data_IF_405443420436
#
_entry.id   IF_405443420436
#
_cell.length_a   1.000
_cell.length_b   1.000
_cell.length_c   1.000
_cell.angle_alpha   90.00
_cell.angle_beta   90.00
_cell.angle_gamma   90.00
#
_symmetry.space_group_name_H-M   'P 1'
#
loop_
_entity.id
_entity.type
_entity.pdbx_description
1 polymer ?
#
# COMPACT_ATOMS: atom_id res chain seq x y z
N UNK A 1 7.18 -30.08 -33.30
CA UNK A 1 7.56 -30.67 -31.68
C UNK A 1 7.40 -29.36 -30.61
N UNK A 2 6.55 -28.85 -30.25
CA UNK A 2 6.17 -28.23 -29.25
C UNK A 2 6.83 -28.43 -28.09
N UNK A 3 7.42 -27.38 -28.00
CA UNK A 3 8.93 -27.53 -26.15
C UNK A 3 7.24 -26.60 -25.55
N UNK A 4 6.87 -27.73 -24.78
CA UNK A 4 6.02 -27.38 -23.51
C UNK A 4 6.76 -26.99 -22.26
N UNK A 5 6.56 -25.83 -21.85
CA UNK A 5 7.02 -24.95 -20.80
C UNK A 5 6.54 -25.62 -19.27
N UNK A 6 7.78 -26.54 -19.01
CA UNK A 6 7.47 -27.24 -18.06
C UNK A 6 7.08 -26.11 -16.89
N UNK A 7 6.59 -25.49 -16.64
CA UNK A 7 7.01 -23.92 -15.42
C UNK A 7 6.49 -25.04 -14.33
N UNK A 8 7.38 -24.79 -13.33
CA UNK A 8 7.48 -25.30 -12.03
C UNK A 8 6.72 -24.34 -11.06
N UNK A 9 5.50 -25.13 -10.93
CA UNK A 9 4.02 -24.67 -10.06
C UNK A 9 4.40 -23.67 -8.87
N UNK A 10 3.47 -22.92 -7.94
CA UNK A 10 4.03 -22.73 -6.99
C UNK A 10 3.52 -23.53 -6.27
N UNK A 11 4.26 -23.42 -4.97
CA UNK A 11 4.17 -24.40 -3.90
C UNK A 11 4.51 -23.33 -2.42
N UNK A 12 3.95 -23.94 -1.41
CA UNK A 12 4.46 -23.46 0.13
C UNK A 12 5.94 -23.88 0.43
N UNK A 13 5.89 -24.97 0.17
CA UNK A 13 7.44 -25.74 0.74
C UNK A 13 8.60 -24.58 -0.11
N UNK A 14 8.28 -24.49 -1.33
CA UNK A 14 9.74 -23.91 -2.02
C UNK A 14 9.62 -22.78 -1.22
N UNK A 15 8.22 -21.67 -1.41
CA UNK A 15 8.76 -20.19 -0.77
C UNK A 15 9.09 -20.28 1.00
N UNK A 16 8.58 -20.99 1.60
CA UNK A 16 9.16 -21.03 2.72
C UNK A 16 11.07 -21.65 2.65
N UNK A 17 11.20 -22.05 1.96
CA UNK A 17 12.68 -22.18 2.04
C UNK A 17 13.27 -20.78 1.59
N UNK A 18 12.77 -19.92 1.37
CA UNK A 18 13.13 -18.90 0.99
C UNK A 18 12.79 -17.58 1.74
N UNK A 19 12.45 -17.99 2.55
CA UNK A 19 11.87 -16.86 3.90
C UNK A 19 10.51 -16.00 3.74
N UNK A 20 9.42 -16.88 2.63
CA UNK A 20 8.42 -16.27 1.94
C UNK A 20 7.26 -17.44 2.41
N UNK A 21 6.52 -16.60 4.05
CA UNK A 21 5.08 -17.54 4.61
C UNK A 21 4.36 -16.64 4.55
N UNK A 22 3.05 -17.62 4.91
CA UNK A 22 1.69 -17.13 4.81
C UNK A 22 1.08 -17.74 5.62
N UNK A 23 -0.20 -17.15 6.34
CA UNK A 23 -0.72 -17.64 7.56
C UNK A 23 -2.89 -17.43 6.48
N UNK A 24 -2.94 -18.49 6.27
CA UNK A 24 -4.71 -17.99 5.58
C UNK A 24 -5.76 -18.12 6.48
N UNK A 25 -5.05 -18.48 7.71
CA UNK A 25 -6.00 -18.25 9.00
C UNK A 25 -6.38 -16.73 9.00
N UNK A 26 -7.77 -16.30 9.06
CA UNK A 26 -8.16 -15.16 9.04
C UNK A 26 -8.64 -14.57 10.64
N UNK A 27 -8.71 -15.88 11.45
CA UNK A 27 -8.62 -15.49 13.25
C UNK A 27 -7.48 -14.83 13.77
N UNK A 28 -7.95 -14.18 15.03
CA UNK A 28 -6.81 -13.67 15.13
C UNK A 28 -5.75 -14.45 15.32
N UNK A 29 -4.50 -14.46 15.22
CA UNK A 29 -3.23 -15.34 14.88
C UNK A 29 -2.99 -15.51 16.49
N UNK A 30 -2.49 -16.80 16.57
CA UNK A 30 -2.37 -17.46 17.75
C UNK A 30 -1.02 -16.60 18.95
N UNK A 31 0.30 -16.19 17.95
CA UNK A 31 0.76 -15.15 18.28
C UNK A 31 0.14 -13.38 18.46
N UNK A 32 0.28 -12.78 18.76
CA UNK A 32 0.03 -11.21 18.41
C UNK A 32 1.10 -10.70 17.47
N UNK A 33 0.47 -9.98 16.64
CA UNK A 33 0.85 -9.51 15.50
C UNK A 33 1.55 -8.15 15.58
N UNK A 34 2.66 -8.04 15.10
CA UNK A 34 3.67 -6.89 15.82
C UNK A 34 2.68 -5.63 15.27
N UNK A 35 3.08 -4.28 16.69
CA UNK A 35 1.62 -3.25 17.14
C UNK A 35 1.83 -2.39 15.53
N UNK A 36 2.92 -2.43 14.40
CA UNK A 36 2.70 -1.66 13.50
C UNK A 36 2.00 -2.22 12.21
N UNK A 37 1.94 -3.78 12.39
CA UNK A 37 0.81 -4.99 11.64
C UNK A 37 -0.40 -4.35 12.41
N UNK A 38 -0.62 -4.48 13.26
CA UNK A 38 -2.15 -4.68 14.27
C UNK A 38 -2.59 -2.76 13.90
N UNK A 39 -2.00 -1.84 13.95
CA UNK A 39 -2.44 -0.63 13.36
C UNK A 39 -3.10 -0.27 12.35
N UNK A 40 -2.48 -0.99 11.06
CA UNK A 40 -2.18 -0.98 9.53
C UNK A 40 -4.08 -2.28 9.63
N UNK A 41 -4.10 -2.96 10.36
CA UNK A 41 -5.33 -4.03 10.16
C UNK A 41 -6.27 -3.39 10.84
N UNK A 42 -6.04 -2.79 12.17
CA UNK A 42 -6.96 -1.80 12.75
C UNK A 42 -7.60 -0.90 11.81
N UNK A 43 -6.84 -0.07 11.18
CA UNK A 43 -6.56 0.93 9.73
C UNK A 43 -7.54 0.56 8.96
N UNK A 44 -7.52 -0.73 8.41
CA UNK A 44 -7.97 -1.12 7.01
C UNK A 44 -9.63 -1.88 7.41
N UNK A 45 -9.33 -2.52 8.61
CA UNK A 45 -10.94 -2.73 9.08
C UNK A 45 -12.02 -1.61 10.24
N UNK A 46 -11.61 -0.63 9.80
CA UNK A 46 -12.27 0.67 10.15
C UNK A 46 -13.64 0.78 9.38
N UNK A 47 -14.39 -0.03 10.40
CA UNK A 47 -15.64 0.37 9.23
C UNK A 47 -17.00 1.31 9.88
N UNK A 48 -16.09 1.83 10.86
CA UNK A 48 -16.76 3.17 11.60
C UNK A 48 -17.83 4.25 11.31
N UNK A 49 -19.10 4.42 11.28
CA UNK A 49 -19.78 5.49 10.27
C UNK A 49 -19.93 4.75 9.41
N UNK A 50 -20.17 3.85 9.33
CA UNK A 50 -21.03 2.39 7.77
C UNK A 50 -22.16 2.09 8.09
N UNK A 51 -23.33 2.01 7.32
CA UNK A 51 -24.46 1.63 7.38
C UNK A 51 -24.18 0.62 6.19
N UNK A 52 -24.76 -0.47 6.44
CA UNK A 52 -24.35 -1.52 5.79
C UNK A 52 -25.62 -2.49 5.13
N UNK A 53 -26.70 -1.89 5.30
CA UNK A 53 -27.57 -1.86 4.70
C UNK A 53 -27.90 -1.25 3.46
N UNK A 54 -28.50 -2.06 2.41
CA UNK A 54 -28.50 -1.56 1.01
C UNK A 54 -29.44 -0.53 1.40
N UNK A 55 -30.59 -0.02 1.90
CA UNK A 55 -31.51 0.64 1.25
C UNK A 55 -30.99 1.85 2.18
N UNK A 56 -30.43 2.43 3.04
CA UNK A 56 -29.78 3.39 3.54
C UNK A 56 -28.75 3.89 2.59
N UNK A 57 -28.61 3.04 1.67
CA UNK A 57 -27.04 3.70 0.55
C UNK A 57 -28.02 5.06 -0.65
N UNK A 58 -27.11 5.22 -0.87
CA UNK A 58 -28.10 6.26 -1.99
C UNK A 58 -28.46 5.58 -3.05
N UNK A 59 -28.55 5.94 -4.21
CA UNK A 59 -29.63 4.86 -5.00
C UNK A 59 -28.53 4.54 -6.09
N UNK A 60 -27.44 5.37 -6.34
CA UNK A 60 -26.24 4.84 -7.28
C UNK A 60 -25.43 4.10 -6.52
N UNK A 61 -25.17 3.92 -5.40
CA UNK A 61 -24.74 3.19 -4.63
C UNK A 61 -24.96 1.79 -5.04
N UNK A 62 -26.30 1.86 -3.92
CA UNK A 62 -26.46 0.87 -3.61
C UNK A 62 -27.56 -0.20 -5.53
N UNK A 63 -27.25 1.07 -6.77
CA UNK A 63 -27.39 0.33 -7.63
C UNK A 63 -26.16 -0.66 -8.63
N UNK A 64 -24.80 -0.15 -8.02
CA UNK A 64 -23.77 -0.56 -8.38
C UNK A 64 -23.05 -2.02 -7.14
N UNK A 65 -23.75 -1.68 -6.05
CA UNK A 65 -23.76 -2.86 -5.23
C UNK A 65 -24.51 -4.19 -5.96
N UNK A 66 -25.99 -3.93 -6.27
CA UNK A 66 -26.71 -4.94 -6.46
C UNK A 66 -26.34 -5.87 -8.12
N UNK A 67 -25.48 -4.77 -9.16
CA UNK A 67 -24.82 -4.92 -10.17
C UNK A 67 -23.39 -5.63 -9.80
N UNK A 68 -22.42 -5.62 -9.29
CA UNK A 68 -21.96 -6.38 -8.96
C UNK A 68 -22.36 -7.92 -8.53
N UNK A 69 -23.07 -8.24 -7.22
CA UNK A 69 -24.02 -8.62 -6.81
C UNK A 69 -24.25 -9.87 -7.94
N UNK A 70 -25.31 -9.36 -8.62
CA UNK A 70 -25.52 -10.23 -9.87
C UNK A 70 -24.76 -10.45 -10.69
N UNK A 71 -23.93 -10.14 -11.05
CA UNK A 71 -22.63 -9.80 -12.08
C UNK A 71 -22.17 -11.90 -11.06
N UNK A 72 -21.60 -11.45 -10.27
CA UNK A 72 -20.79 -12.47 -9.42
C UNK A 72 -21.39 -13.85 -9.04
N UNK A 73 -22.67 -13.68 -8.92
CA UNK A 73 -23.28 -14.92 -9.00
C UNK A 73 -24.09 -15.71 -10.04
N UNK A 74 -23.63 -15.08 -11.56
CA UNK A 74 -23.86 -15.15 -12.86
C UNK A 74 -22.47 -15.91 -13.22
N UNK A 75 -21.56 -15.26 -12.89
CA UNK A 75 -20.39 -15.64 -12.91
C UNK A 75 -19.79 -17.17 -12.42
N UNK A 76 -20.19 -17.10 -11.23
CA UNK A 76 -20.50 -18.34 -10.40
C UNK A 76 -21.29 -19.58 -11.12
N UNK A 77 -22.38 -19.31 -11.23
CA UNK A 77 -23.20 -20.34 -12.35
C UNK A 77 -22.80 -21.04 -13.51
N UNK A 78 -22.02 -19.19 -14.11
CA UNK A 78 -21.86 -19.88 -15.35
C UNK A 78 -20.24 -20.63 -16.20
N UNK A 79 -19.78 -20.76 -14.92
CA UNK A 79 -18.10 -21.42 -15.40
C UNK A 79 -17.25 -20.53 -16.01
N UNK A 80 -17.45 -19.12 -16.06
CA UNK A 80 -17.01 -18.06 -16.95
C UNK A 80 -14.98 -18.34 -17.03
N UNK A 81 -14.49 -17.40 -17.80
CA UNK A 81 -13.07 -17.89 -17.75
C UNK A 81 -12.54 -16.35 -16.57
N UNK A 82 -11.25 -16.48 -16.35
CA UNK A 82 -10.51 -15.89 -15.39
C UNK A 82 -10.99 -14.51 -15.78
N UNK A 83 -10.51 -14.17 -16.96
CA UNK A 83 -10.47 -12.54 -17.47
C UNK A 83 -11.83 -11.71 -17.26
N UNK A 84 -12.90 -12.71 -16.92
CA UNK A 84 -13.93 -12.04 -16.64
C UNK A 84 -13.99 -11.75 -15.04
N UNK A 85 -13.73 -12.68 -14.29
CA UNK A 85 -13.50 -11.94 -12.63
C UNK A 85 -12.31 -11.18 -12.57
N UNK A 86 -11.45 -10.77 -13.40
CA UNK A 86 -10.46 -10.14 -13.71
C UNK A 86 -11.43 -8.36 -13.80
N UNK A 87 -11.83 -8.51 -14.99
CA UNK A 87 -12.22 -7.32 -15.54
C UNK A 87 -13.67 -7.05 -14.52
N UNK A 88 -14.04 -7.79 -13.56
CA UNK A 88 -15.15 -7.24 -12.70
C UNK A 88 -14.85 -6.91 -11.65
N UNK A 89 -13.70 -7.40 -11.09
CA UNK A 89 -12.73 -6.81 -9.66
C UNK A 89 -12.02 -4.93 -10.47
N UNK A 90 -11.63 -5.35 -11.49
CA UNK A 90 -11.09 -4.14 -12.12
C UNK A 90 -11.93 -3.35 -11.97
N UNK A 91 -13.06 -3.00 -12.84
CA UNK A 91 -13.97 -2.12 -13.09
C UNK A 91 -15.00 -1.53 -11.75
N UNK A 92 -15.02 -2.21 -10.57
CA UNK A 92 -15.79 -2.42 -9.65
C UNK A 92 -14.95 -2.07 -7.93
N UNK A 93 -13.76 -2.43 -7.83
CA UNK A 93 -12.94 -2.22 -7.10
C UNK A 93 -11.87 -1.68 -7.03
N UNK A 94 -10.82 -1.64 -8.09
CA UNK A 94 -9.72 -1.18 -8.07
C UNK A 94 -9.94 0.20 -9.31
N UNK A 95 -10.57 0.24 -10.52
CA UNK A 95 -10.76 1.48 -11.09
C UNK A 95 -11.62 2.27 -10.54
N UNK A 96 -12.41 2.52 -9.32
CA UNK A 96 -12.85 3.67 -8.53
C UNK A 96 -12.02 4.05 -8.13
N UNK A 97 -11.09 3.04 -7.03
CA UNK A 97 -9.83 3.80 -6.63
C UNK A 97 -9.30 4.95 -7.14
N UNK A 98 -8.79 4.26 -8.55
CA UNK A 98 -7.68 5.16 -9.45
C UNK A 98 -8.30 6.51 -9.86
N UNK A 99 -9.80 6.71 -10.29
CA UNK A 99 -10.54 7.93 -10.64
C UNK A 99 -11.07 8.76 -9.41
N UNK A 100 -10.99 8.27 -7.98
CA UNK A 100 -10.98 9.03 -7.01
C UNK A 100 -9.77 9.66 -6.73
N UNK A 101 -8.60 9.12 -7.06
CA UNK A 101 -7.18 9.73 -7.00
C UNK A 101 -6.99 10.55 -8.10
N UNK A 102 -7.88 10.55 -9.08
CA UNK A 102 -7.10 11.14 -10.53
C UNK A 102 -7.86 12.86 -10.42
N UNK A 103 -7.38 13.61 -10.47
CA UNK A 103 -8.27 15.05 -11.02
C UNK A 103 -8.90 14.93 -11.86
N UNK A 104 -10.25 15.70 -11.92
CA UNK A 104 -11.23 15.71 -12.51
C UNK A 104 -11.31 17.23 -13.18
N UNK A 105 -12.19 17.35 -14.30
CA UNK A 105 -11.99 18.42 -14.84
C UNK A 105 -13.56 19.42 -13.98
N UNK A 106 -14.41 18.97 -13.54
CA UNK A 106 -15.25 19.25 -12.13
C UNK A 106 -14.13 20.06 -11.24
N UNK A 107 -13.23 19.59 -10.66
CA UNK A 107 -12.33 20.15 -9.55
C UNK A 107 -11.65 21.47 -9.58
N UNK A 108 -12.51 22.33 -8.41
CA UNK A 108 -11.49 23.12 -8.01
C UNK A 108 -9.89 22.51 -7.90
N UNK A 109 -9.21 23.95 -7.79
CA UNK A 109 -7.72 24.09 -8.18
C UNK A 109 -7.64 24.18 -6.62
N UNK A 110 -8.02 23.75 -5.44
CA UNK A 110 -7.36 23.54 -4.73
C UNK A 110 -7.63 21.81 -4.41
N UNK A 111 -8.28 20.86 -5.08
CA UNK A 111 -9.13 19.70 -5.02
C UNK A 111 -7.84 19.09 -5.77
N UNK A 112 -7.98 19.58 -7.00
CA UNK A 112 -6.63 18.49 -7.62
C UNK A 112 -5.29 19.34 -7.63
N UNK A 113 -5.24 20.07 -6.65
CA UNK A 113 -3.35 20.22 -6.03
C UNK A 113 -3.44 19.06 -5.28
N UNK A 114 -4.28 18.92 -4.55
CA UNK A 114 -4.25 18.22 -3.52
C UNK A 114 -3.77 16.24 -3.88
N UNK A 115 -4.87 16.06 -4.84
CA UNK A 115 -4.79 15.02 -5.49
C UNK A 115 -3.67 14.82 -6.33
N UNK A 116 -3.01 15.74 -6.69
CA UNK A 116 -1.54 15.91 -7.80
C UNK A 116 -0.33 15.51 -6.96
N UNK A 117 -0.40 16.30 -5.50
CA UNK A 117 0.94 16.39 -4.95
C UNK A 117 0.96 15.12 -3.40
N UNK A 118 -0.42 15.09 -3.18
CA UNK A 118 -0.27 14.33 -2.04
C UNK A 118 -1.14 12.82 -2.23
N UNK A 119 -2.62 12.94 -3.00
CA UNK A 119 -3.13 11.38 -3.10
C UNK A 119 -3.26 10.77 -4.44
N UNK A 120 -1.85 11.10 -5.24
CA UNK A 120 -1.63 10.65 -6.52
C UNK A 120 -1.46 9.26 -6.14
N UNK A 121 -1.93 8.28 -7.60
CA UNK A 121 -1.34 6.58 -7.46
C UNK A 121 -1.35 6.67 -8.72
N UNK A 122 -0.47 5.12 -9.01
CA UNK A 122 -0.50 4.82 -10.24
C UNK A 122 -1.52 3.21 -10.38
N UNK A 123 -1.69 2.92 -10.92
CA UNK A 123 -2.14 1.22 -10.94
C UNK A 123 -1.39 1.12 -11.90
N UNK A 124 -1.01 -0.30 -12.36
CA UNK A 124 -0.59 -0.95 -13.28
C UNK A 124 -0.62 -2.62 -13.54
N UNK A 125 -1.20 -3.37 -14.30
CA UNK A 125 -1.64 -4.29 -14.31
C UNK A 125 -0.43 -5.45 -15.66
N UNK A 126 -0.48 -7.19 -14.45
CA UNK A 126 0.60 -7.94 -15.38
C UNK A 126 1.86 -7.52 -15.58
N UNK A 127 2.51 -6.55 -14.72
CA UNK A 127 3.65 -6.04 -14.89
C UNK A 127 4.90 -7.00 -14.16
N UNK A 128 5.66 -7.02 -15.03
CA UNK A 128 6.91 -8.15 -14.33
C UNK A 128 8.15 -7.04 -13.52
N UNK A 129 8.46 -7.35 -12.32
CA UNK A 129 9.30 -7.10 -11.30
C UNK A 129 10.54 -7.19 -11.70
N UNK A 130 11.12 -6.87 -12.60
CA UNK A 130 12.44 -7.15 -13.16
C UNK A 130 13.71 -6.68 -11.98
N UNK A 131 13.47 -6.05 -10.96
CA UNK A 131 14.57 -5.56 -10.21
C UNK A 131 14.85 -7.09 -9.08
N UNK A 132 14.01 -8.23 -9.76
CA UNK A 132 14.39 -9.71 -8.44
C UNK A 132 14.30 -10.99 -9.60
N UNK A 133 14.90 -10.53 -10.82
CA UNK A 133 15.54 -11.21 -11.37
C UNK A 133 16.62 -12.34 -10.81
N UNK A 134 16.43 -13.44 -11.31
CA UNK A 134 17.54 -14.95 -10.62
C UNK A 134 18.89 -14.68 -11.12
N UNK A 135 19.07 -13.89 -12.01
CA UNK A 135 20.42 -13.74 -12.51
C UNK A 135 21.30 -12.17 -11.91
N UNK A 136 21.85 -12.71 -10.58
CA UNK A 136 23.13 -11.78 -10.10
C UNK A 136 22.41 -10.71 -9.58
N UNK A 137 23.69 -10.13 -8.52
CA UNK A 137 23.57 -9.12 -7.68
C UNK A 137 22.00 -9.20 -6.62
N UNK A 138 22.83 -8.78 -5.64
CA UNK A 138 22.20 -8.63 -4.10
C UNK A 138 21.18 -7.46 -4.65
N UNK A 139 20.16 -7.09 -4.11
CA UNK A 139 18.95 -5.62 -4.33
C UNK A 139 20.02 -4.22 -3.72
N UNK A 140 21.18 -4.27 -4.46
CA UNK A 140 22.33 -3.65 -4.20
C UNK A 140 22.97 -3.80 -3.62
N UNK A 141 24.45 -3.19 -3.19
CA UNK A 141 25.42 -3.66 -2.25
C UNK A 141 24.88 -2.97 -0.86
N UNK A 142 23.36 -2.68 -0.58
CA UNK A 142 23.32 -1.93 0.71
C UNK A 142 23.09 -2.89 1.58
N UNK A 143 22.65 -4.04 1.15
CA UNK A 143 22.51 -5.24 2.13
C UNK A 143 22.74 -6.31 1.87
N UNK A 144 23.27 -7.60 2.47
CA UNK A 144 23.43 -8.89 2.46
C UNK A 144 21.80 -9.32 2.54
N UNK A 145 21.73 -10.21 1.39
CA UNK A 145 19.91 -10.30 0.74
C UNK A 145 19.85 -12.13 0.70
N UNK A 146 19.78 -12.73 1.99
CA UNK A 146 19.75 -13.80 2.38
C UNK A 146 18.81 -14.83 1.30
N UNK A 147 17.45 -13.43 1.29
CA UNK A 147 16.22 -14.33 0.37
C UNK A 147 16.56 -13.85 -0.53
N UNK A 148 16.17 -15.36 -1.66
CA UNK A 148 16.13 -15.77 -3.03
C UNK A 148 14.57 -15.62 -3.73
N UNK A 149 13.86 -15.36 -4.57
CA UNK A 149 12.60 -15.62 -5.36
C UNK A 149 13.18 -16.31 -6.00
N UNK A 150 11.66 -17.21 -5.81
CA UNK A 150 11.37 -18.48 -7.08
C UNK A 150 11.75 -18.29 -8.25
N UNK A 151 10.73 -17.16 -8.54
CA UNK A 151 10.65 -16.27 -9.75
C UNK A 151 10.15 -14.98 -9.52
N UNK A 152 10.95 -14.36 -10.58
CA UNK A 152 10.43 -12.89 -10.31
C UNK A 152 8.98 -12.67 -10.13
N UNK A 153 7.98 -11.64 -9.39
CA UNK A 153 7.00 -11.09 -9.11
C UNK A 153 6.39 -10.76 -10.52
N UNK A 154 5.18 -11.47 -11.13
CA UNK A 154 4.83 -11.38 -12.49
C UNK A 154 2.87 -10.78 -11.63
N UNK A 155 2.73 -10.13 -11.21
CA UNK A 155 1.67 -9.37 -10.07
C UNK A 155 0.14 -9.55 -11.41
N UNK A 156 -0.61 -9.74 -10.89
CA UNK A 156 -2.04 -9.73 -11.76
C UNK A 156 -2.65 -7.83 -12.03
N UNK A 157 -2.55 -7.21 -10.40
CA UNK A 157 -2.05 -5.47 -10.12
C UNK A 157 -1.42 -5.47 -9.07
N UNK A 158 -1.63 -3.98 -9.26
CA UNK A 158 -0.27 -3.68 -8.40
C UNK A 158 -0.89 -2.26 -8.54
N UNK A 159 -0.34 -1.39 -6.46
CA UNK A 159 -0.58 0.19 -7.01
C UNK A 159 0.42 0.52 -6.20
N UNK A 160 1.10 1.97 -6.51
CA UNK A 160 2.03 2.40 -6.83
C UNK A 160 1.84 3.84 -6.15
N UNK A 161 2.67 4.24 -6.08
CA UNK A 161 3.25 6.39 -6.00
C UNK A 161 3.90 6.19 -7.36
N UNK A 162 3.44 7.34 -7.89
CA UNK A 162 3.91 8.03 -9.34
C UNK A 162 5.67 8.36 -8.72
N UNK A 163 6.74 8.39 -9.91
CA UNK A 163 7.46 9.36 -9.47
C UNK A 163 7.46 10.29 -10.52
N UNK A 164 8.25 11.41 -10.11
CA UNK A 164 7.75 13.31 -10.74
C UNK A 164 8.78 12.75 -11.53
N UNK A 165 8.52 13.73 -13.15
CA UNK A 165 9.67 13.86 -13.97
C UNK A 165 9.18 15.38 -13.65
N UNK A 166 9.98 16.08 -13.10
CA UNK A 166 9.88 17.86 -12.97
C UNK A 166 11.42 18.03 -14.17
N UNK A 167 10.65 18.44 -15.09
CA UNK A 167 11.57 19.15 -16.92
C UNK A 167 10.97 20.69 -16.74
N UNK A 168 11.35 21.29 -17.54
CA UNK A 168 10.81 22.83 -17.85
C UNK A 168 9.40 22.58 -18.65
N UNK A 169 9.36 21.45 -19.47
CA UNK A 169 8.01 20.90 -20.32
C UNK A 169 7.16 19.83 -19.26
N UNK A 170 7.21 19.78 -18.21
CA UNK A 170 6.43 19.11 -17.25
C UNK A 170 5.19 19.31 -17.29
N UNK A 171 4.87 17.70 -17.93
CA UNK A 171 3.08 17.59 -18.32
C UNK A 171 2.24 17.07 -17.26
N UNK A 172 2.46 18.15 -15.99
CA UNK A 172 0.92 18.30 -15.39
C UNK A 172 -0.11 18.63 -16.27
N UNK A 173 -1.58 17.89 -16.49
CA UNK A 173 -2.33 18.36 -17.45
C UNK A 173 -2.40 19.39 -18.04
N UNK A 174 -2.67 19.21 -19.06
CA UNK A 174 -3.45 20.63 -19.03
C UNK A 174 -4.72 20.26 -19.82
N UNK A 175 -5.78 21.17 -18.58
CA UNK A 175 -6.75 20.76 -18.87
C UNK A 175 -7.38 21.46 -20.17
N UNK A 176 -7.79 20.48 -20.72
CA UNK A 176 -8.47 21.42 -22.24
C UNK A 176 -10.15 22.03 -22.17
N UNK A 177 -9.74 23.11 -21.59
CA UNK A 177 -10.50 24.17 -20.96
C UNK A 177 -10.06 25.74 -20.63
N UNK A 178 -11.38 26.64 -21.67
CA UNK A 178 -10.62 27.79 -21.39
C UNK A 178 -10.69 28.88 -20.23
N UNK A 179 -11.34 27.60 -19.22
CA UNK A 179 -11.81 28.13 -17.99
C UNK A 179 -10.68 27.02 -16.67
N UNK A 180 -9.48 26.27 -17.29
CA UNK A 180 -8.74 25.60 -16.68
C UNK A 180 -7.36 25.79 -16.58
N UNK A 181 -7.33 27.30 -15.94
CA UNK A 181 -6.07 27.91 -15.53
C UNK A 181 -4.33 27.01 -15.99
N UNK A 182 -3.86 27.48 -16.74
CA UNK A 182 -2.61 26.28 -16.50
C UNK A 182 -1.67 26.55 -15.87
N UNK A 183 -1.19 24.98 -15.41
CA UNK A 183 -1.24 24.70 -13.99
C UNK A 183 0.51 24.93 -13.91
N UNK A 184 0.97 25.96 -14.84
CA UNK A 184 2.63 25.98 -15.07
C UNK A 184 3.36 27.57 -15.40
N UNK A 185 3.52 28.21 -14.11
CA UNK A 185 4.58 29.44 -14.15
C UNK A 185 5.55 28.34 -13.55
N UNK A 186 5.98 27.63 -12.64
CA UNK A 186 6.50 26.77 -11.74
C UNK A 186 6.02 25.75 -10.97
N UNK A 187 6.19 24.51 -10.99
CA UNK A 187 6.20 23.21 -10.26
C UNK A 187 6.58 23.97 -9.25
N UNK A 188 6.19 23.51 -7.45
CA UNK A 188 6.61 23.80 -6.26
C UNK A 188 7.48 22.60 -6.04
N UNK A 189 8.77 22.30 -6.16
CA UNK A 189 9.46 21.34 -6.40
C UNK A 189 9.49 20.30 -5.17
N UNK A 190 9.55 21.47 -3.97
CA UNK A 190 9.79 20.96 -2.34
C UNK A 190 8.42 20.19 -2.16
N UNK A 191 7.64 20.31 -2.62
CA UNK A 191 6.27 19.04 -2.18
C UNK A 191 6.68 17.50 -3.06
N UNK A 192 7.25 17.62 -3.58
CA UNK A 192 7.54 16.08 -4.29
C UNK A 192 8.83 16.05 -4.43
N UNK A 193 9.65 17.01 -3.85
CA UNK A 193 11.46 16.63 -4.56
C UNK A 193 11.80 15.01 -4.05
N UNK A 194 11.16 14.60 -3.06
CA UNK A 194 11.69 13.10 -2.68
C UNK A 194 11.27 12.22 -3.81
N UNK A 195 9.58 12.21 -4.15
CA UNK A 195 9.59 11.49 -5.48
C UNK A 195 10.00 11.63 -7.04
N UNK A 196 10.81 12.79 -7.05
CA UNK A 196 11.39 12.93 -8.13
C UNK A 196 12.30 12.10 -9.09
N UNK A 197 12.44 11.74 -10.09
CA UNK A 197 12.93 10.81 -10.67
C UNK A 197 14.51 11.27 -10.60
N UNK A 198 14.80 12.88 -10.32
CA UNK A 198 16.44 13.19 -10.48
C UNK A 198 16.98 12.54 -8.84
N UNK A 199 16.07 12.92 -8.00
CA UNK A 199 16.62 12.70 -6.35
C UNK A 199 16.64 10.94 -6.66
N UNK A 200 15.67 10.16 -6.97
CA UNK A 200 15.60 8.59 -6.72
C UNK A 200 16.86 8.18 -7.85
N UNK A 201 16.89 8.75 -8.46
CA UNK A 201 18.00 8.51 -9.26
C UNK A 201 20.09 8.71 -8.49
N UNK A 202 20.00 10.06 -8.39
CA UNK A 202 21.31 10.12 -7.84
C UNK A 202 21.24 9.24 -6.68
N UNK A 203 20.54 8.75 -5.57
CA UNK A 203 19.98 7.62 -4.59
C UNK A 203 20.32 6.27 -5.00
N UNK A 204 19.92 6.44 -5.74
CA UNK A 204 19.59 4.66 -6.56
C UNK A 204 21.18 3.97 -6.93
N UNK A 205 22.12 5.00 -7.59
CA UNK A 205 23.26 5.02 -7.56
C UNK A 205 24.42 4.92 -6.20
N UNK A 206 23.61 5.09 -4.93
CA UNK A 206 24.25 4.96 -3.33
C UNK A 206 23.32 3.85 -3.06
N UNK A 207 22.97 2.93 -3.94
CA UNK A 207 22.30 1.74 -3.25
C UNK A 207 20.82 1.68 -3.12
N UNK A 208 20.17 2.88 -2.82
CA UNK A 208 18.92 3.07 -2.94
C UNK A 208 17.65 1.96 -3.78
N UNK A 209 16.39 1.80 -3.47
CA UNK A 209 16.30 0.68 -4.30
C UNK A 209 14.70 0.90 -4.37
N UNK A 210 13.77 2.28 -4.89
CA UNK A 210 12.43 2.92 -4.88
C UNK A 210 11.42 1.85 -5.80
N UNK A 211 12.32 1.49 -6.33
CA UNK A 211 11.08 0.60 -8.07
C UNK A 211 11.39 -0.53 -8.17
N UNK A 212 10.12 -1.52 -8.23
CA UNK A 212 10.32 -3.03 -8.70
C UNK A 212 11.13 -2.63 -10.41
N UNK A 213 11.05 -1.93 -10.68
CA UNK A 213 11.22 -1.85 -12.66
C UNK A 213 12.91 -1.12 -12.61
N UNK A 214 13.54 -1.14 -13.89
CA UNK A 214 14.67 -0.57 -13.57
C UNK A 214 14.81 0.77 -14.38
N UNK A 215 13.60 1.80 -13.70
CA UNK A 215 13.73 3.01 -13.80
C UNK A 215 14.73 3.97 -14.23
N UNK A 216 15.74 3.54 -13.27
CA UNK A 216 17.11 4.70 -13.32
C UNK A 216 18.26 3.73 -14.41
N UNK A 217 17.97 2.38 -14.81
CA UNK A 217 19.35 2.44 -15.92
C UNK A 217 18.93 2.86 -17.10
N UNK A 218 18.22 3.71 -17.82
CA UNK A 218 18.31 4.67 -18.98
C UNK A 218 18.08 5.97 -18.64
N UNK A 219 19.46 6.56 -19.62
CA UNK A 219 19.18 8.11 -19.64
C UNK A 219 18.09 8.99 -19.69
N UNK A 220 16.80 8.93 -19.86
CA UNK A 220 15.98 9.30 -19.71
C UNK A 220 14.62 8.29 -18.74
N UNK A 221 13.44 8.23 -18.23
CA UNK A 221 12.43 7.50 -17.59
C UNK A 221 11.89 7.73 -18.62
N UNK A 222 11.17 5.73 -19.29
CA UNK A 222 9.70 5.63 -19.46
C UNK A 222 8.78 5.71 -18.57
N UNK A 223 7.69 6.58 -19.27
CA UNK A 223 6.08 6.43 -18.71
C UNK A 223 5.93 5.37 -17.89
N UNK A 224 6.29 3.80 -18.25
CA UNK A 224 5.86 2.82 -18.11
C UNK A 224 7.05 2.44 -16.64
N UNK A 225 8.03 3.18 -16.71
CA UNK A 225 8.74 2.80 -15.31
C UNK A 225 8.56 3.85 -14.60
N UNK A 226 8.12 4.89 -14.53
CA UNK A 226 7.54 6.16 -13.57
C UNK A 226 6.38 6.19 -12.18
N UNK A 227 6.68 4.39 -11.80
CA UNK A 227 6.30 4.31 -10.27
C UNK A 227 7.11 3.82 -9.59
N UNK A 228 7.40 3.78 -8.42
CA UNK A 228 7.89 3.02 -6.94
C UNK A 228 7.09 3.00 -6.00
N UNK A 229 7.88 2.25 -5.25
CA UNK A 229 7.10 2.01 -3.83
C UNK A 229 5.35 1.64 -3.72
N UNK A 230 5.78 0.32 -4.22
CA UNK A 230 4.37 -0.80 -4.63
C UNK A 230 3.45 -0.52 -3.18
N UNK A 231 2.55 -0.34 -2.88
CA UNK A 231 1.84 -0.21 -1.06
C UNK A 231 0.82 -1.29 -1.39
N UNK A 232 -0.15 -1.37 -2.39
CA UNK A 232 -1.10 -2.88 -2.52
C UNK A 232 -0.84 -3.74 -3.69
N UNK A 233 -0.82 -4.86 -3.29
CA UNK A 233 -0.76 -5.94 -4.23
C UNK A 233 -2.04 -6.71 -4.97
N UNK A 234 -2.06 -7.03 -5.61
CA UNK A 234 -3.33 -8.18 -6.24
C UNK A 234 -3.15 -9.24 -6.85
N UNK A 235 -3.94 -10.29 -6.24
CA UNK A 235 -3.38 -11.60 -7.22
C UNK A 235 -4.88 -11.94 -7.39
N UNK A 236 -5.09 -12.47 -8.80
CA UNK A 236 -6.23 -13.02 -9.16
C UNK A 236 -6.40 -14.30 -9.56
N UNK A 237 -7.22 -15.24 -9.55
CA UNK A 237 -7.24 -16.74 -9.95
C UNK A 237 -9.00 -17.00 -10.14
N UNK A 238 -9.10 -17.92 -11.08
CA UNK A 238 -9.74 -18.83 -11.55
C UNK A 238 -10.32 -19.88 -10.76
N UNK A 239 -11.54 -20.40 -10.59
CA UNK A 239 -11.71 -21.18 -10.20
C UNK A 239 -11.84 -22.76 -11.83
N UNK A 240 -10.64 -22.98 -12.14
CA UNK A 240 -10.60 -23.91 -13.12
C UNK A 240 -9.60 -25.19 -12.64
N UNK A 241 -10.14 -26.12 -12.35
CA UNK A 241 -8.87 -27.34 -11.65
C UNK A 241 -9.96 -27.34 -9.49
N UNK A 242 -9.34 -28.10 -9.54
CA UNK A 242 -9.10 -28.62 -7.69
C UNK A 242 -8.80 -27.31 -7.04
N UNK A 243 -9.91 -26.23 -6.70
CA UNK A 243 -10.10 -25.29 -5.76
C UNK A 243 -9.24 -24.95 -4.98
N UNK A 244 -8.46 -26.37 -4.22
CA UNK A 244 -6.99 -25.94 -3.32
C UNK A 244 -6.14 -25.22 -4.02
N UNK A 245 -5.58 -25.77 -4.67
CA UNK A 245 -4.31 -26.06 -6.21
C UNK A 245 -4.08 -24.09 -6.27
N UNK A 246 -5.33 -23.79 -6.59
CA UNK A 246 -5.54 -22.17 -7.55
C UNK A 246 -5.33 -21.63 -5.74
N UNK A 247 -5.94 -21.74 -5.08
CA UNK A 247 -5.73 -21.19 -3.73
C UNK A 247 -4.40 -20.79 -3.27
N UNK A 248 -4.08 -21.76 -3.30
CA UNK A 248 -2.37 -21.91 -3.13
C UNK A 248 -1.59 -21.18 -3.99
N UNK A 249 -1.95 -21.13 -5.54
CA UNK A 249 -1.13 -20.19 -6.35
C UNK A 249 -1.33 -18.89 -5.97
N UNK A 250 -2.78 -18.51 -5.49
CA UNK A 250 -2.64 -16.76 -5.44
C UNK A 250 -2.01 -16.09 -4.31
N UNK A 251 -2.28 -17.37 -3.24
CA UNK A 251 -1.44 -16.90 -1.94
C UNK A 251 0.21 -16.79 -1.96
N UNK A 252 0.41 -17.64 -2.86
CA UNK A 252 1.83 -17.97 -3.07
C UNK A 252 2.91 -16.48 -4.01
N UNK A 253 1.66 -16.30 -4.96
CA UNK A 253 2.00 -15.28 -5.82
C UNK A 253 2.25 -13.82 -5.07
N UNK A 254 1.04 -13.81 -4.32
CA UNK A 254 0.86 -12.71 -3.51
C UNK A 254 2.19 -12.38 -2.57
N UNK A 255 2.13 -13.53 -1.49
CA UNK A 255 2.98 -13.58 -0.78
C UNK A 255 4.40 -12.99 -1.37
N UNK A 256 4.80 -13.68 -2.56
CA UNK A 256 6.08 -13.43 -3.17
C UNK A 256 6.24 -12.01 -3.69
N UNK A 257 4.95 -11.55 -4.13
CA UNK A 257 5.16 -10.20 -4.97
C UNK A 257 5.43 -8.80 -3.70
N UNK A 258 4.07 -9.33 -2.72
CA UNK A 258 4.21 -8.44 -1.60
C UNK A 258 5.12 -8.31 -0.27
N UNK A 259 6.38 -9.62 0.02
CA UNK A 259 7.39 -9.55 0.30
C UNK A 259 8.46 -8.97 -0.19
N UNK A 260 8.66 -8.74 -1.66
CA UNK A 260 8.89 -8.15 -2.34
C UNK A 260 9.49 -6.85 -2.63
N UNK A 261 8.01 -6.13 -2.33
CA UNK A 261 7.64 -4.55 -1.90
C UNK A 261 8.10 -4.54 -0.17
N UNK A 262 7.87 -5.28 0.56
CA UNK A 262 8.42 -5.00 1.77
C UNK A 262 9.75 -5.10 1.90
N UNK A 263 10.56 -6.00 0.52
CA UNK A 263 12.33 -5.54 0.87
C UNK A 263 12.70 -4.26 0.20
N UNK A 264 11.74 -3.39 -0.49
CA UNK A 264 12.16 -2.39 -0.83
C UNK A 264 11.95 -1.59 0.17
N UNK A 265 11.05 -1.57 0.75
CA UNK A 265 10.61 -0.44 2.24
C UNK A 265 11.65 -1.21 3.30
N UNK A 266 12.39 -2.15 3.20
CA UNK A 266 13.68 -2.42 4.22
C UNK A 266 14.94 -1.78 3.73
N UNK A 267 15.23 -1.97 2.49
CA UNK A 267 16.31 -0.58 1.74
C UNK A 267 15.96 0.24 1.94
N UNK A 268 14.54 0.78 1.69
CA UNK A 268 14.50 2.23 2.09
C UNK A 268 14.60 2.83 3.71
N UNK A 269 14.41 1.89 4.40
CA UNK A 269 14.47 2.05 5.98
C UNK A 269 16.04 1.64 6.69
N UNK A 270 16.69 1.53 6.14
CA UNK A 270 18.20 1.33 6.25
C UNK A 270 18.91 2.83 6.95
N UNK A 271 18.59 3.75 6.86
CA UNK A 271 19.12 4.85 7.64
C UNK A 271 17.51 5.53 8.84
N UNK A 272 16.90 4.80 9.15
CA UNK A 272 15.49 4.87 10.34
C UNK A 272 16.17 4.65 11.43
N UNK A 273 15.40 4.80 12.30
CA UNK A 273 15.57 4.29 13.72
C UNK A 273 15.14 3.24 13.69
N UNK A 274 15.92 1.92 14.01
CA UNK A 274 15.68 0.90 13.95
C UNK A 274 14.45 0.83 15.56
N UNK A 275 13.01 0.52 15.34
CA UNK A 275 12.44 0.01 16.00
C UNK A 275 12.21 -1.59 16.56
N UNK A 276 11.32 -1.91 17.80
CA UNK A 276 10.95 -2.97 18.07
C UNK A 276 10.23 -3.83 16.97
N UNK A 277 10.10 -5.06 17.20
CA UNK A 277 10.07 -5.78 15.72
C UNK A 277 9.86 -5.26 14.47
N UNK A 278 10.64 -4.72 14.26
CA UNK A 278 11.37 -4.15 13.26
C UNK A 278 10.15 -3.43 12.57
N UNK A 279 9.18 -2.20 13.34
CA UNK A 279 8.40 -1.43 12.97
C UNK A 279 8.72 -0.14 12.02
N UNK A 280 9.66 0.11 12.22
CA UNK A 280 10.75 0.95 11.14
C UNK A 280 10.27 0.25 9.62
N UNK A 281 9.95 -0.66 9.48
CA UNK A 281 9.87 -1.33 7.71
C UNK A 281 8.43 -1.44 7.91
N UNK A 282 7.69 -0.57 6.85
CA UNK A 282 6.59 -0.88 6.46
C UNK A 282 5.65 -2.32 5.83
N UNK A 283 5.11 -3.03 6.40
CA UNK A 283 4.42 -3.60 5.83
C UNK A 283 3.57 -2.79 4.45
N UNK A 284 2.96 -4.43 3.62
CA UNK A 284 2.13 -4.27 2.28
C UNK A 284 0.59 -5.08 2.38
N UNK A 285 0.10 -4.26 2.49
CA UNK A 285 -1.08 -5.31 2.18
C UNK A 285 -1.07 -6.11 0.43
N UNK A 286 -1.93 -7.03 0.51
CA UNK A 286 -2.52 -7.90 -0.70
C UNK A 286 -3.58 -8.73 -0.72
N UNK A 287 -4.14 -7.75 -1.62
CA UNK A 287 -5.70 -8.41 -2.16
C UNK A 287 -5.11 -9.93 -2.76
N UNK A 288 -5.98 -11.32 -2.86
CA UNK A 288 -6.35 -12.23 -3.66
C UNK A 288 -7.51 -12.83 -3.66
N UNK A 289 -7.88 -12.87 -5.20
CA UNK A 289 -9.48 -13.56 -5.49
C UNK A 289 -9.65 -15.01 -5.85
N UNK A 290 -10.31 -15.36 -5.79
CA UNK A 290 -10.34 -16.83 -6.30
C UNK A 290 -11.95 -16.98 -6.53
N UNK A 291 -12.27 -17.03 -7.72
CA UNK A 291 -13.51 -16.94 -8.49
C UNK A 291 -14.54 -15.37 -7.69
N UNK A 292 -14.92 -15.45 -6.62
CA UNK A 292 -16.25 -14.85 -5.89
C UNK A 292 -15.12 -15.03 -4.30
N UNK A 293 -14.55 -15.09 -4.06
CA UNK A 293 -13.90 -15.72 -2.52
C UNK A 293 -12.53 -14.06 -2.67
N UNK A 294 -12.87 -13.80 -1.90
CA UNK A 294 -11.67 -12.38 -1.70
C UNK A 294 -11.03 -12.85 -0.49
N UNK A 295 -9.81 -12.36 -0.29
CA UNK A 295 -8.72 -12.48 0.96
C UNK A 295 -7.91 -10.70 1.51
N UNK A 296 -8.31 -10.23 2.04
CA UNK A 296 -7.23 -9.75 2.57
C UNK A 296 -6.35 -9.64 3.12
N UNK A 297 -5.08 -9.23 2.87
CA UNK A 297 -3.50 -9.56 3.79
C UNK A 297 -2.78 -8.52 3.68
N UNK A 298 -2.31 -8.54 5.01
CA UNK A 298 -0.88 -8.05 5.03
C UNK A 298 0.31 -8.64 5.36
N UNK A 299 1.30 -8.43 4.28
CA UNK A 299 2.69 -8.66 4.35
C UNK A 299 3.65 -7.99 5.46
N UNK A 300 4.46 -8.42 5.99
CA UNK A 300 5.58 -7.60 7.08
C UNK A 300 6.90 -8.64 7.36
N UNK A 301 7.78 -7.31 7.03
CA UNK A 301 9.27 -8.41 7.83
C UNK A 301 9.50 -8.74 9.26
N UNK A 302 9.37 -9.98 9.58
CA UNK A 302 9.34 -10.63 10.79
C UNK A 302 10.80 -11.31 11.15
N UNK A 303 11.22 -11.19 12.72
CA UNK A 303 12.10 -11.59 13.04
C UNK A 303 11.85 -12.87 14.55
N UNK A 304 12.26 -13.70 14.85
CA UNK A 304 12.51 -14.21 15.57
C UNK A 304 10.52 -15.00 16.34
N UNK A 305 9.87 -15.60 14.77
CA UNK A 305 8.43 -16.20 14.68
C UNK A 305 8.12 -17.24 14.54
N UNK A 306 6.89 -17.78 14.88
CA UNK A 306 6.38 -18.94 14.53
C UNK A 306 6.14 -19.32 13.20
N UNK A 307 6.14 -20.13 12.20
CA UNK A 307 5.41 -20.88 11.09
C UNK A 307 5.66 -22.08 10.93
N UNK A 308 4.45 -22.49 10.11
CA UNK A 308 4.69 -23.65 9.63
C UNK A 308 5.26 -24.21 8.04
N UNK A 309 6.40 -24.88 8.57
CA UNK A 309 7.32 -25.68 7.56
C UNK A 309 6.50 -27.29 7.40
N UNK A 310 7.04 -27.49 5.89
CA UNK A 310 7.04 -28.58 5.28
C UNK A 310 7.96 -29.43 4.63
N UNK A 311 8.12 -30.84 5.09
CA UNK A 311 8.96 -31.49 5.15
C UNK A 311 9.19 -31.50 3.37
N UNK A 312 8.52 -31.54 2.80
CA UNK A 312 8.48 -31.78 1.25
C UNK A 312 7.19 -31.31 0.34
N UNK A 313 7.26 -31.39 -0.83
CA UNK A 313 5.99 -30.61 -1.69
C UNK A 313 5.01 -31.35 -1.79
N UNK A 314 4.70 -32.70 -1.21
CA UNK A 314 3.96 -33.27 -0.93
C UNK A 314 2.96 -33.15 0.36
N UNK A 315 3.38 -32.15 1.21
CA UNK A 315 2.75 -31.82 2.45
C UNK A 315 2.93 -33.05 3.48
N UNK A 316 3.99 -34.15 3.21
CA UNK A 316 3.54 -35.20 4.15
C UNK A 316 3.94 -35.36 5.68
N UNK A 317 4.63 -34.05 6.03
CA UNK A 317 5.17 -33.55 7.31
C UNK A 317 4.92 -32.26 7.48
N UNK A 318 4.20 -31.76 8.43
CA UNK A 318 3.99 -30.78 8.96
C UNK A 318 4.71 -29.94 10.21
N UNK A 319 5.18 -29.10 10.52
CA UNK A 319 5.80 -28.89 11.57
C UNK A 319 5.67 -27.53 11.80
N UNK A 320 5.42 -27.04 13.27
CA UNK A 320 5.83 -25.52 13.54
C UNK A 320 7.21 -25.17 14.40
N UNK A 321 7.86 -24.42 13.91
CA UNK A 321 8.99 -24.11 13.86
C UNK A 321 9.64 -22.79 13.77
N UNK A 322 10.22 -21.83 15.03
CA UNK A 322 10.83 -21.07 14.63
C UNK A 322 11.86 -20.53 14.05
N UNK A 323 11.22 -19.31 12.96
CA UNK A 323 11.97 -18.83 12.08
C UNK A 323 12.97 -17.52 12.77
N UNK A 324 14.34 -17.57 12.15
CA UNK A 324 14.90 -16.66 12.49
C UNK A 324 14.33 -14.97 12.04
N UNK A 325 14.19 -14.91 10.77
CA UNK A 325 13.74 -14.52 10.03
C UNK A 325 13.01 -14.59 9.04
N UNK A 326 12.37 -13.54 7.99
CA UNK A 326 11.14 -13.71 7.10
C UNK A 326 10.26 -12.72 6.67
N UNK A 327 9.00 -12.67 5.66
CA UNK A 327 8.63 -11.91 5.12
C UNK A 327 7.12 -13.24 5.31
N UNK A 328 6.44 -12.61 6.79
CA UNK A 328 5.46 -13.38 6.89
C UNK A 328 3.91 -12.74 6.27
N UNK A 329 3.08 -13.36 5.73
CA UNK A 329 1.73 -12.70 4.96
C UNK A 329 0.43 -12.85 5.80
N UNK A 330 -0.19 -12.21 7.18
CA UNK A 330 -1.36 -12.64 7.51
C UNK A 330 -2.57 -12.44 6.85
N UNK A 331 -3.52 -13.89 6.75
CA UNK A 331 -4.73 -13.02 6.16
C UNK A 331 -5.18 -12.12 7.44
N UNK A 332 -5.74 -11.53 6.88
CA UNK A 332 -6.90 -10.20 7.79
C UNK A 332 -8.31 -10.31 8.35
N UNK A 333 -8.85 -10.19 6.44
CA UNK A 333 -10.15 -10.26 6.62
C UNK A 333 -10.91 -11.51 5.08
N UNK A 334 -11.94 -12.08 5.44
CA UNK A 334 -12.24 -13.17 3.99
C UNK A 334 -13.43 -12.76 3.93
N UNK A 335 -13.73 -12.76 2.21
CA UNK A 335 -15.19 -12.33 1.99
C UNK A 335 -15.60 -13.03 1.05
N UNK A 336 -16.95 -12.54 0.56
CA UNK A 336 -17.53 -13.14 -0.83
C UNK A 336 -18.33 -12.59 -1.54
N UNK A 337 -17.79 -12.02 -2.43
CA UNK A 337 -18.46 -10.72 -3.35
C UNK A 337 -19.87 -11.38 -3.83
N UNK A 338 -20.46 -12.36 -3.87
CA UNK A 338 -22.00 -12.83 -4.06
C UNK A 338 -22.68 -12.39 -2.83
N UNK A 339 -22.02 -11.60 -1.94
CA UNK A 339 -22.45 -11.13 -0.85
C UNK A 339 -22.66 -9.71 -0.73
N UNK A 340 -23.66 -8.99 -0.52
CA UNK A 340 -23.74 -7.71 -0.63
C UNK A 340 -22.89 -6.94 0.46
N UNK A 341 -22.41 -7.65 1.58
CA UNK A 341 -22.04 -6.49 2.95
C UNK A 341 -20.70 -7.20 2.54
N UNK A 342 -20.08 -8.23 2.22
CA UNK A 342 -19.10 -8.43 1.84
C UNK A 342 -18.43 -7.38 0.40
N UNK A 343 -19.16 -6.83 -0.04
CA UNK A 343 -18.92 -5.59 -1.39
C UNK A 343 -18.55 -4.67 -0.84
N UNK A 344 -19.50 -4.38 0.15
CA UNK A 344 -19.64 -2.75 0.90
C UNK A 344 -18.30 -3.00 1.62
N UNK A 345 -17.82 -3.58 2.91
CA UNK A 345 -17.13 -4.14 3.15
C UNK A 345 -15.63 -4.19 2.55
N UNK A 346 -15.35 -4.84 1.27
CA UNK A 346 -13.97 -4.94 0.65
C UNK A 346 -13.81 -4.07 -0.20
N UNK A 347 -14.63 -2.99 -0.26
CA UNK A 347 -14.54 -1.22 -1.13
C UNK A 347 -14.03 -0.26 0.23
N UNK A 348 -14.81 -0.65 1.27
CA UNK A 348 -14.40 0.42 2.29
C UNK A 348 -12.63 -0.31 3.07
N UNK A 349 -12.41 -2.10 2.83
CA UNK A 349 -11.40 -1.53 3.24
C UNK A 349 -10.07 -1.15 2.00
N UNK A 350 -10.46 -1.38 0.88
CA UNK A 350 -9.80 -0.67 -0.03
C UNK A 350 -9.78 1.20 -0.21
N UNK A 351 -10.74 1.84 0.51
CA UNK A 351 -10.51 3.11 0.59
C UNK A 351 -9.52 3.58 1.81
N UNK A 352 -10.37 2.77 2.95
CA UNK A 352 -8.89 2.42 3.97
C UNK A 352 -7.89 2.26 3.62
N UNK A 353 -7.66 1.26 3.18
CA UNK A 353 -5.90 0.90 2.37
C UNK A 353 -5.11 2.21 1.89
N UNK A 354 -5.77 2.64 1.03
CA UNK A 354 -5.55 3.93 0.32
C UNK A 354 -5.41 5.31 1.24
N UNK A 355 -6.37 5.29 2.47
CA UNK A 355 -6.07 6.38 2.56
C UNK A 355 -4.55 5.91 4.01
N UNK A 356 -4.27 5.13 4.44
CA UNK A 356 -3.13 4.69 4.71
C UNK A 356 -1.95 5.05 4.04
N UNK A 357 -2.02 4.51 2.86
CA UNK A 357 -1.25 4.69 1.94
C UNK A 357 -0.73 5.91 1.97
N UNK A 358 -1.54 6.88 1.25
CA UNK A 358 -1.24 8.35 1.26
C UNK A 358 -1.17 8.95 2.23
N UNK A 359 -1.67 8.63 3.53
CA UNK A 359 -1.55 9.59 4.59
C UNK A 359 -0.15 8.90 6.06
N UNK A 360 0.26 7.83 5.37
CA UNK A 360 1.34 7.11 6.86
C UNK A 360 2.24 6.63 6.02
N UNK A 361 2.14 5.27 4.84
CA UNK A 361 2.97 5.17 4.15
C UNK A 361 3.94 6.02 3.86
N UNK A 362 3.03 7.09 2.37
CA UNK A 362 3.72 8.16 1.71
C UNK A 362 4.63 8.68 2.35
N UNK A 363 4.26 9.28 3.51
CA UNK A 363 5.28 10.39 4.17
C UNK A 363 6.38 9.86 4.95
N UNK A 364 5.95 8.55 5.22
CA UNK A 364 6.95 7.72 5.93
C UNK A 364 7.93 7.51 5.22
N UNK A 365 8.20 6.99 3.72
CA UNK A 365 8.68 6.74 2.88
C UNK A 365 9.43 8.20 2.65
N UNK A 366 9.08 9.23 2.32
CA UNK A 366 9.32 10.85 2.15
C UNK A 366 10.71 10.56 3.42
N UNK A 367 10.19 10.55 4.96
CA UNK A 367 10.78 10.71 5.91
C UNK A 367 11.96 9.77 5.46
N UNK A 368 12.55 8.27 4.77
CA UNK A 368 13.34 7.81 4.73
C UNK A 368 14.50 7.81 3.11
N UNK A 369 13.43 9.12 2.78
CA UNK A 369 14.26 9.24 1.16
C UNK A 369 15.00 10.33 1.60
N UNK A 370 14.68 11.09 2.31
CA UNK A 370 15.66 12.36 2.97
C UNK A 370 16.20 11.97 3.74
N UNK A 371 16.42 10.92 4.72
CA UNK A 371 17.43 10.28 5.62
C UNK A 371 18.29 9.61 4.77
N UNK A 372 18.06 9.09 3.19
CA UNK A 372 19.39 8.66 2.58
C UNK A 372 19.69 9.99 2.03
N UNK A 373 19.26 10.63 1.52
CA UNK A 373 19.37 11.85 1.24
C UNK A 373 20.96 12.61 1.52
N UNK A 374 20.37 13.18 3.15
CA UNK A 374 21.49 13.15 4.03
C UNK A 374 22.90 12.45 4.24
N UNK A 375 22.90 11.23 4.44
CA UNK A 375 23.59 10.11 4.64
C UNK A 375 24.60 10.13 3.00
N UNK A 376 23.44 9.97 2.61
CA UNK A 376 24.72 10.51 0.68
C UNK A 376 25.26 11.34 0.31
N UNK A 377 25.38 12.73 1.42
CA UNK A 377 25.68 14.24 1.08
C UNK A 377 27.44 14.11 1.18
N UNK A 378 28.05 14.85 0.17
CA UNK A 378 29.16 14.72 0.18
C UNK A 378 29.95 15.24 1.54
N UNK A 379 28.98 16.71 2.58
CA UNK A 379 29.80 16.42 3.70
C UNK A 379 29.73 15.09 4.55
N UNK A 380 28.25 14.73 4.47
CA UNK A 380 28.72 13.07 5.48
C UNK A 380 30.00 12.03 4.53
N UNK A 381 30.02 11.96 3.39
CA UNK A 381 31.30 11.41 2.81
C UNK A 381 33.08 12.05 3.48
N UNK A 382 32.64 13.31 3.03
CA UNK A 382 34.20 13.94 3.35
C UNK A 382 34.04 13.98 5.07
N UNK A 383 32.89 14.10 6.15
CA UNK A 383 33.40 13.82 7.13
C UNK A 383 33.53 12.14 7.83
N UNK A 384 33.13 11.48 7.18
CA UNK A 384 33.68 10.10 6.80
C UNK A 384 35.20 8.95 6.98
N UNK A 385 36.08 10.46 6.45
CA UNK A 385 36.58 10.32 6.21
C UNK A 385 38.48 10.89 7.42
N UNK A 386 36.98 11.80 8.28
CA UNK A 386 38.25 12.18 8.94
C UNK A 386 37.08 12.42 10.73
N UNK A 387 36.57 11.26 10.93
CA UNK A 387 35.44 10.86 11.96
C UNK A 387 35.12 9.94 11.65
N UNK A 388 35.93 8.72 12.38
CA UNK A 388 35.55 7.23 12.88
C UNK A 388 35.14 7.57 14.31
N UNK A 389 34.40 8.71 14.22
CA UNK A 389 33.97 9.25 16.32
C UNK A 389 33.20 10.20 16.12
N UNK A 390 31.55 9.07 15.70
CA UNK A 390 30.84 9.48 16.65
C UNK A 390 29.50 8.58 16.97
N UNK A 391 30.24 7.11 16.74
CA UNK A 391 28.60 6.24 16.35
C UNK A 391 29.30 5.42 18.38
N UNK A 392 29.94 5.85 19.05
CA UNK A 392 29.65 5.26 20.59
C UNK A 392 29.26 6.40 21.54
N UNK A 393 29.48 7.79 21.63
CA UNK A 393 29.13 8.83 22.36
C UNK A 393 28.15 8.85 22.24
N UNK A 394 26.89 8.86 21.28
CA UNK A 394 25.66 8.68 21.26
C UNK A 394 24.94 8.23 22.04
N UNK A 395 25.63 6.56 21.79
CA UNK A 395 25.09 5.73 22.70
C UNK A 395 25.09 5.81 24.27
N UNK A 396 26.50 6.43 24.50
CA UNK A 396 26.66 6.36 26.02
C UNK A 396 26.14 7.67 26.84
N UNK A 397 25.49 8.74 25.73
CA UNK A 397 24.67 9.36 26.70
C UNK A 397 22.89 9.08 26.99
N UNK A 398 22.84 7.76 26.00
CA UNK A 398 21.20 6.98 25.97
C UNK A 398 21.06 6.07 27.43
N UNK A 399 22.52 6.12 27.99
CA UNK A 399 22.58 5.46 29.24
C UNK A 399 22.30 6.08 30.67
N UNK A 400 22.18 7.01 30.69
CA UNK A 400 21.81 7.81 31.32
C UNK A 400 19.99 8.23 32.07
N UNK A 401 19.35 7.58 31.00
CA UNK A 401 18.02 8.10 31.55
C UNK A 401 17.79 6.93 32.25
N UNK A 402 17.00 7.02 33.20
CA UNK A 402 16.16 5.72 33.98
C UNK A 402 14.94 5.70 33.31
N UNK A 403 14.51 4.19 32.82
CA UNK A 403 13.99 3.59 32.23
C UNK A 403 12.34 4.10 32.36
N UNK A 404 11.92 4.77 33.10
CA UNK A 404 10.91 5.05 33.61
C UNK A 404 10.28 6.73 33.04
N UNK A 405 11.63 7.32 32.79
CA UNK A 405 11.38 8.41 32.13
C UNK A 405 11.38 8.73 30.55
N UNK A 406 11.65 7.25 29.93
CA UNK A 406 11.52 6.68 28.45
C UNK A 406 9.90 6.22 28.50
N UNK A 407 9.48 5.62 29.24
CA UNK A 407 7.83 5.40 28.97
C UNK A 407 7.29 6.79 29.27
N UNK A 408 7.48 7.50 30.06
CA UNK A 408 6.95 8.51 29.92
C UNK A 408 6.75 9.84 28.78
N UNK A 409 8.22 9.25 27.94
CA UNK A 409 8.07 10.19 27.06
C UNK A 409 7.33 9.83 25.75
N UNK A 410 7.39 8.00 25.34
CA UNK A 410 6.58 7.40 24.97
C UNK A 410 5.07 7.83 24.91
N UNK A 411 4.99 7.65 26.58
CA UNK A 411 3.30 7.75 26.77
C UNK A 411 2.76 9.28 26.60
N UNK A 412 4.01 10.00 26.33
CA UNK A 412 3.47 11.81 26.04
C UNK A 412 4.00 12.27 24.75
N UNK A 413 4.08 11.26 23.83
CA UNK A 413 4.55 11.38 22.51
C UNK A 413 2.81 10.93 21.79
N UNK A 414 2.26 9.90 22.36
CA UNK A 414 1.30 9.03 22.27
C UNK A 414 0.05 9.58 22.82
N UNK A 415 0.23 10.27 24.05
CA UNK A 415 -0.65 11.27 24.62
C UNK A 415 -0.61 12.87 23.01
N UNK A 416 0.12 13.29 23.19
CA UNK A 416 0.36 14.32 21.82
C UNK A 416 -0.32 13.53 20.54
N UNK A 417 0.13 12.52 19.99
CA UNK A 417 -0.70 12.32 18.77
C UNK A 417 -2.07 12.10 19.18
N UNK A 418 -2.73 11.49 19.99
CA UNK A 418 -4.17 11.39 20.36
C UNK A 418 -4.76 12.47 20.47
N UNK A 419 -3.98 13.64 21.03
CA UNK A 419 -4.64 14.65 21.66
C UNK A 419 -5.08 15.93 20.25
N UNK A 420 -3.68 15.47 19.19
CA UNK A 420 -3.66 16.10 17.80
C UNK A 420 -4.80 15.45 17.10
N UNK A 421 -5.09 14.01 17.17
CA UNK A 421 -6.06 13.40 16.20
C UNK A 421 -7.50 13.91 16.59
N UNK A 422 -7.75 14.10 18.21
CA UNK A 422 -8.96 14.38 19.02
C UNK A 422 -9.10 15.69 18.57
N UNK A 423 -8.40 16.53 18.38
CA UNK A 423 -8.36 17.96 18.24
C UNK A 423 -8.90 17.88 16.61
N UNK A 424 -8.11 16.83 15.70
CA UNK A 424 -8.43 17.06 13.96
C UNK A 424 -10.05 16.58 14.11
N UNK A 425 -10.52 15.61 14.93
CA UNK A 425 -11.57 15.01 15.08
C UNK A 425 -13.19 16.20 15.59
N UNK A 426 -12.22 17.03 16.71
CA UNK A 426 -13.45 18.00 17.05
C UNK A 426 -13.14 19.05 15.85
N UNK A 427 -12.25 19.48 15.34
CA UNK A 427 -12.36 20.60 14.20
C UNK A 427 -13.12 19.94 12.58
N UNK A 428 -12.93 18.47 12.98
CA UNK A 428 -13.69 18.26 11.59
C UNK A 428 -15.43 18.07 12.06
N UNK A 429 -15.55 17.30 12.84
CA UNK A 429 -16.91 17.81 13.68
C UNK A 429 -17.56 19.33 13.86
N UNK A 430 -16.95 20.37 14.18
CA UNK A 430 -17.05 22.01 14.54
C UNK A 430 -17.15 22.58 12.95
N UNK A 431 -16.55 22.25 11.62
CA UNK A 431 -16.61 21.72 10.52
C UNK A 431 -18.01 21.48 9.91
N UNK A 432 -18.53 20.48 10.38
CA UNK A 432 -19.58 19.43 10.26
C UNK A 432 -20.62 19.70 10.25
N UNK A 433 -20.28 21.13 11.96
CA UNK A 433 -21.62 21.10 12.72
C UNK A 433 -22.03 23.14 12.05
N UNK A 434 -20.73 23.98 11.59
CA UNK A 434 -20.71 24.81 11.10
C UNK A 434 -21.42 24.98 9.79
N UNK A 435 -20.93 23.55 8.95
CA UNK A 435 -21.32 23.69 7.18
C UNK A 435 -22.99 23.19 7.47
N UNK A 436 -23.38 22.22 8.22
CA UNK A 436 -24.71 21.60 8.10
C UNK A 436 -25.61 22.58 8.25
N UNK A 437 -24.78 23.20 9.81
CA UNK A 437 -25.94 24.23 11.12
C UNK A 437 -26.13 25.22 9.81
N UNK A 438 -24.66 25.45 9.19
CA UNK A 438 -25.29 26.90 7.71
C UNK A 438 -26.01 27.00 6.80
N UNK A 439 -26.20 25.39 6.13
CA UNK A 439 -27.15 24.63 5.29
C UNK A 439 -28.47 25.16 5.63
N UNK A 440 -28.83 24.64 7.50
CA UNK A 440 -29.67 24.32 8.19
C UNK A 440 -30.29 25.98 8.39
N UNK A 441 -29.61 27.06 8.41
CA UNK A 441 -29.48 28.42 8.34
C UNK A 441 -30.17 29.24 7.64
N UNK A 442 -29.64 28.89 5.95
CA UNK A 442 -29.97 29.19 4.73
C UNK A 442 -31.06 28.89 4.22
N UNK A 443 -31.29 27.58 4.50
CA UNK A 443 -32.82 26.90 3.96
C UNK A 443 -34.30 27.45 4.80
N UNK A 444 -33.65 27.46 6.20
CA UNK A 444 -35.02 28.27 7.29
C UNK A 444 -35.19 30.03 6.87
N UNK A 445 -33.82 30.60 6.74
CA UNK A 445 -34.04 31.91 5.81
C UNK A 445 -34.77 32.18 4.71
N UNK A 446 -34.53 31.17 3.63
CA UNK A 446 -35.35 30.91 2.71
C UNK A 446 -36.57 30.65 2.30
N UNK A 447 -36.82 29.87 3.60
CA UNK A 447 -38.57 29.81 4.10
C UNK A 447 -38.95 30.55 4.77
N UNK A 448 -38.69 31.41 5.22
CA UNK A 448 -38.98 32.91 6.04
C UNK A 448 -39.15 34.08 4.67
N UNK A 449 -38.30 33.93 3.74
CA UNK A 449 -38.39 34.58 2.80
C UNK A 449 -39.34 35.11 1.66
N UNK A 450 -40.06 33.28 1.57
CA UNK A 450 -41.62 33.19 1.09
C UNK A 450 -42.85 33.59 1.64
N UNK A 451 -42.45 34.34 2.59
CA UNK A 451 -43.90 33.81 3.75
C UNK A 451 -44.23 35.91 4.26
N UNK A 452 -43.63 36.30 3.43
CA UNK A 452 -44.11 38.40 3.42
C UNK A 452 -45.20 38.01 2.45
N UNK A 453 -46.16 38.07 3.09
CA UNK A 453 -47.74 38.77 2.77
C UNK A 453 -47.64 40.29 2.88
N UNK A 454 -47.49 41.11 1.30
CA UNK A 454 -47.52 42.51 1.75
C UNK A 454 -49.24 42.11 1.62
N UNK A 455 -49.89 43.02 2.94
CA UNK A 455 -51.42 43.51 2.53
C UNK A 455 -51.80 44.57 1.42
#
# INVERSE_FOLDING_TARGET
>A
MSTQSTGTEWNRYDLSQRGFFYDDDSRPPKDPLPPHVEALRDSMLDFACEDFDLDSKGEDEASIIKEINKSAMKFEEGKFSENVWESLFQKYSLEPLVQHASASGGDSRKISRSKYYYDAIVFDSKAAWVTFDKSGNALGNSMADPFRNKKRPQVDGAFYFPIYHLTEKSPIPGATGHTGMEWHKASTPSLVESFSWSKLKKLHEHGLRPSPFHAFKKKQPLENDMKCYPWLVVEHKHKKNTFEKLTEEAYCQAVNASGCAVRLNQITAKFAVELPKEAHIPPIPAVTTVGPEVKVWITYFAKDFMAYYYADEDYSEQSFQRCEQGYMMQCIWKGDITNSHDIIKFRLILENTYTWATRVYKPLITTYIDRWSFACSDAALNSAHSAMVPRQQKMELSKGLPSIQRETLIQEIHRIISERLETLAQVAAILYIVFVGGFALLDFLRDERGRVYIP
#
